data_IF_243250279230
#
_entry.id   IF_243250279230
#
_cell.length_a   1.000
_cell.length_b   1.000
_cell.length_c   1.000
_cell.angle_alpha   90.00
_cell.angle_beta   90.00
_cell.angle_gamma   90.00
#
_symmetry.space_group_name_H-M   'P 1'
#
loop_
_entity.id
_entity.type
_entity.pdbx_description
1 polymer ?
#
# COMPACT_ATOMS: atom_id res chain seq x y z
N UNK A 1 -20.26 14.33 -18.63
CA UNK A 1 -19.77 13.22 -18.48
C UNK A 1 -18.89 12.69 -19.46
N UNK A 2 -17.54 13.13 -18.39
CA UNK A 2 -16.34 12.63 -18.64
C UNK A 2 -15.57 11.87 -18.26
N UNK A 3 -15.34 10.19 -18.41
CA UNK A 3 -14.83 9.41 -17.55
C UNK A 3 -13.34 9.51 -17.09
N UNK A 4 -13.20 10.24 -15.84
CA UNK A 4 -11.78 10.18 -15.11
C UNK A 4 -11.15 8.97 -15.04
N UNK A 5 -11.15 8.42 -15.59
CA UNK A 5 -10.67 6.88 -15.40
C UNK A 5 -9.61 6.35 -16.49
N UNK A 6 -8.80 6.91 -17.20
CA UNK A 6 -7.27 6.72 -17.48
C UNK A 6 -6.57 7.60 -17.53
N UNK A 7 -5.39 7.29 -16.30
CA UNK A 7 -4.23 7.92 -15.46
C UNK A 7 -3.43 6.51 -15.44
N UNK A 8 -2.41 6.38 -16.09
CA UNK A 8 -1.53 5.11 -16.51
C UNK A 8 -1.18 4.46 -15.00
N UNK A 9 -1.00 3.60 -14.93
CA UNK A 9 -0.54 2.14 -14.12
C UNK A 9 0.75 1.76 -14.52
N UNK A 10 1.86 1.89 -14.10
CA UNK A 10 3.19 1.22 -14.45
C UNK A 10 2.92 0.76 -13.33
N UNK A 11 2.57 -0.64 -13.13
CA UNK A 11 2.99 -1.92 -12.58
C UNK A 11 4.07 -2.73 -12.10
N UNK A 12 4.68 -2.28 -11.91
CA UNK A 12 6.57 -3.48 -11.98
C UNK A 12 6.09 -4.59 -11.46
N UNK A 13 6.04 -5.58 -12.46
CA UNK A 13 5.65 -7.03 -12.42
C UNK A 13 6.52 -8.10 -11.81
N UNK A 14 7.02 -8.19 -10.71
CA UNK A 14 7.61 -9.54 -10.46
C UNK A 14 7.28 -10.34 -10.74
N UNK A 15 8.72 -11.36 -11.77
CA UNK A 15 8.15 -12.32 -12.11
C UNK A 15 8.37 -13.58 -11.02
N UNK A 16 7.30 -14.31 -10.87
CA UNK A 16 7.30 -15.33 -10.64
C UNK A 16 7.78 -16.95 -11.19
N UNK A 17 8.58 -17.39 -10.93
CA UNK A 17 9.33 -18.80 -11.55
C UNK A 17 8.63 -19.71 -11.60
N UNK A 18 7.94 -19.98 -12.96
CA UNK A 18 7.09 -20.98 -13.68
C UNK A 18 7.81 -21.95 -13.51
N UNK A 19 6.72 -23.25 -12.02
CA UNK A 19 7.19 -24.68 -12.15
C UNK A 19 6.78 -25.38 -13.75
N UNK A 20 7.92 -25.34 -14.46
CA UNK A 20 8.07 -26.75 -15.24
C UNK A 20 6.79 -28.13 -14.87
N UNK A 21 6.14 -28.30 -15.15
CA UNK A 21 5.15 -29.64 -15.24
C UNK A 21 6.33 -30.63 -16.33
N UNK A 22 6.87 -31.39 -16.05
CA UNK A 22 7.04 -32.36 -17.10
C UNK A 22 6.76 -33.66 -16.46
N UNK A 23 5.69 -34.31 -17.04
CA UNK A 23 5.13 -35.68 -16.82
C UNK A 23 5.07 -36.31 -18.42
N UNK A 24 6.47 -37.49 -18.21
CA UNK A 24 6.57 -38.48 -19.06
C UNK A 24 5.84 -39.38 -19.01
N UNK A 25 4.93 -40.08 -20.00
CA UNK A 25 4.05 -41.20 -20.03
C UNK A 25 5.46 -42.71 -20.09
N UNK A 26 5.04 -44.21 -20.04
CA UNK A 26 4.80 -44.66 -21.17
C UNK A 26 3.70 -45.94 -21.23
N UNK A 27 2.52 -45.65 -21.96
CA UNK A 27 1.92 -46.88 -22.91
C UNK A 27 1.58 -48.21 -22.32
N UNK A 28 0.45 -48.43 -22.42
CA UNK A 28 0.20 -49.40 -23.13
C UNK A 28 -1.08 -49.85 -23.17
N UNK A 29 -1.97 -50.03 -25.03
CA UNK A 29 -2.83 -50.90 -25.13
C UNK A 29 -4.31 -50.91 -24.46
N UNK A 30 -5.85 -50.72 -25.17
CA UNK A 30 -6.88 -51.68 -25.83
C UNK A 30 -8.06 -50.67 -26.43
N UNK A 31 -7.80 -51.18 -27.33
CA UNK A 31 -9.09 -51.52 -28.83
C UNK A 31 -10.68 -50.38 -27.97
N UNK A 32 -10.87 -49.99 -29.48
CA UNK A 32 -12.28 -49.62 -29.80
C UNK A 32 -13.66 -49.80 -29.73
N UNK A 33 -14.35 -48.62 -29.90
CA UNK A 33 -15.92 -48.98 -30.71
C UNK A 33 -15.82 -47.84 -31.04
N UNK A 34 -16.52 -47.99 -32.57
CA UNK A 34 -16.93 -46.61 -33.30
C UNK A 34 -18.60 -46.28 -32.78
N UNK A 35 -18.16 -44.65 -33.34
CA UNK A 35 -19.91 -44.49 -34.07
C UNK A 35 -20.00 -43.34 -35.00
N UNK A 36 -19.97 -42.98 -36.21
CA UNK A 36 -20.62 -42.72 -37.01
C UNK A 36 -21.11 -40.84 -36.92
N UNK A 37 -21.07 -39.82 -37.37
CA UNK A 37 -22.48 -39.52 -38.09
C UNK A 37 -21.77 -38.04 -38.96
N UNK A 38 -22.19 -38.04 -40.16
CA UNK A 38 -21.83 -38.01 -41.50
C UNK A 38 -22.04 -36.29 -41.85
N UNK A 39 -21.32 -35.77 -42.83
CA UNK A 39 -21.35 -34.71 -43.19
C UNK A 39 -22.44 -33.84 -43.63
N UNK A 40 -22.54 -32.76 -44.05
CA UNK A 40 -23.39 -31.43 -44.30
C UNK A 40 -23.30 -29.74 -44.35
N UNK A 41 -23.56 -29.30 -45.37
CA UNK A 41 -22.57 -28.42 -46.23
C UNK A 41 -22.02 -26.98 -45.81
N UNK A 42 -20.95 -26.94 -46.90
CA UNK A 42 -19.98 -25.84 -47.09
C UNK A 42 -21.22 -24.37 -47.08
N UNK A 43 -20.95 -23.68 -46.69
CA UNK A 43 -21.40 -21.83 -46.86
C UNK A 43 -19.90 -21.04 -47.12
N UNK A 44 -19.27 -20.95 -48.44
CA UNK A 44 -18.47 -20.30 -49.01
C UNK A 44 -19.11 -18.47 -48.60
N UNK A 45 -17.95 -18.05 -48.46
CA UNK A 45 -17.67 -16.45 -48.86
C UNK A 45 -18.26 -15.82 -47.44
N UNK A 46 -17.50 -15.16 -46.42
CA UNK A 46 -17.32 -13.75 -46.26
C UNK A 46 -15.76 -13.40 -45.55
N UNK A 47 -14.86 -13.34 -46.74
CA UNK A 47 -13.35 -12.94 -46.09
C UNK A 47 -13.62 -11.63 -45.67
N UNK A 48 -14.27 -11.34 -44.78
CA UNK A 48 -14.44 -9.71 -43.55
C UNK A 48 -12.98 -9.71 -43.62
N UNK A 49 -12.21 -8.66 -44.17
CA UNK A 49 -10.93 -7.96 -44.01
C UNK A 49 -10.67 -7.53 -42.41
N UNK A 50 -9.94 -8.81 -42.62
CA UNK A 50 -8.80 -8.81 -41.21
C UNK A 50 -8.06 -7.32 -40.93
N UNK A 51 -9.00 -6.32 -41.01
CA UNK A 51 -8.14 -4.92 -41.11
C UNK A 51 -6.78 -4.78 -40.30
N UNK A 52 -5.68 -4.97 -41.01
CA UNK A 52 -4.34 -5.19 -40.03
C UNK A 52 -4.32 -3.70 -39.24
N UNK A 53 -4.77 -4.05 -37.94
CA UNK A 53 -4.65 -2.60 -37.05
C UNK A 53 -3.91 -3.44 -36.39
N UNK A 54 -2.48 -2.91 -37.03
CA UNK A 54 -0.86 -2.85 -36.55
C UNK A 54 -0.78 -2.04 -35.11
N UNK A 55 -0.83 -2.72 -34.33
CA UNK A 55 -0.65 -2.27 -32.66
C UNK A 55 0.77 -1.02 -32.83
N UNK A 56 0.14 0.37 -33.15
CA UNK A 56 1.57 1.82 -33.37
C UNK A 56 1.78 2.11 -31.58
N UNK A 57 2.61 1.51 -30.97
CA UNK A 57 2.33 2.08 -29.89
C UNK A 57 3.11 3.94 -30.36
N UNK A 58 2.60 4.75 -30.16
CA UNK A 58 2.70 6.34 -30.00
C UNK A 58 3.32 6.31 -28.49
N UNK A 59 4.12 6.28 -28.00
CA UNK A 59 4.95 6.97 -26.57
C UNK A 59 4.31 8.22 -26.67
N UNK A 60 3.37 8.20 -25.49
CA UNK A 60 2.38 9.93 -25.29
C UNK A 60 3.77 10.73 -24.72
N UNK A 61 3.58 12.06 -25.74
CA UNK A 61 4.03 13.33 -25.55
C UNK A 61 3.61 13.96 -24.11
N UNK A 62 2.96 13.27 -23.02
CA UNK A 62 2.53 13.70 -21.96
C UNK A 62 3.81 14.06 -21.08
N UNK A 63 4.37 15.15 -20.40
CA UNK A 63 5.00 15.21 -19.65
C UNK A 63 5.93 13.90 -18.74
N UNK A 64 6.63 13.36 -18.77
CA UNK A 64 6.73 12.45 -17.63
C UNK A 64 7.45 13.83 -16.36
N UNK A 65 6.28 13.66 -15.26
CA UNK A 65 6.88 14.43 -14.44
C UNK A 65 8.35 13.41 -14.06
N UNK A 66 9.45 14.12 -14.34
CA UNK A 66 10.75 13.74 -13.88
C UNK A 66 11.13 13.56 -12.42
N UNK A 67 10.73 12.71 -11.59
CA UNK A 67 10.89 12.18 -10.48
C UNK A 67 12.20 13.67 -9.80
N UNK A 68 12.37 14.14 -8.70
CA UNK A 68 12.93 14.85 -8.63
C UNK A 68 14.21 14.14 -8.01
N UNK A 69 15.59 14.89 -7.75
CA UNK A 69 16.52 14.12 -7.45
C UNK A 69 16.51 13.92 -5.73
N UNK A 70 16.73 12.82 -5.10
CA UNK A 70 16.67 12.48 -3.69
C UNK A 70 16.99 13.50 -3.14
N UNK A 71 16.45 13.77 -2.02
CA UNK A 71 17.04 14.95 -0.87
C UNK A 71 16.81 14.36 0.23
N UNK A 72 17.91 14.29 1.10
CA UNK A 72 18.21 13.69 2.39
C UNK A 72 17.61 14.97 3.36
N UNK A 73 16.48 14.49 4.73
CA UNK A 73 16.59 16.26 5.35
C UNK A 73 16.82 15.33 6.87
N UNK A 74 17.76 15.70 7.46
CA UNK A 74 18.16 15.40 8.85
C UNK A 74 18.68 16.27 9.74
N UNK A 75 18.10 17.52 9.40
CA UNK A 75 18.01 18.95 10.09
C UNK A 75 16.96 19.29 10.56
N UNK A 76 17.50 19.96 11.69
CA UNK A 76 15.88 20.65 12.66
C UNK A 76 15.56 21.69 11.43
N UNK A 77 14.18 21.77 10.95
CA UNK A 77 13.85 22.72 10.41
C UNK A 77 12.14 22.68 9.54
N UNK A 78 11.85 23.74 9.14
CA UNK A 78 10.70 23.60 8.50
C UNK A 78 10.98 23.43 6.41
N UNK A 79 10.34 22.62 6.34
CA UNK A 79 10.81 22.15 5.06
C UNK A 79 9.60 21.91 3.76
N UNK A 80 9.62 23.29 3.11
CA UNK A 80 8.40 22.65 1.84
C UNK A 80 9.19 22.12 0.53
N UNK A 81 8.27 20.93 0.53
CA UNK A 81 9.12 19.86 -0.47
C UNK A 81 8.29 19.90 -1.54
N UNK A 82 6.94 20.65 -1.39
CA UNK A 82 6.21 20.83 -3.03
C UNK A 82 5.59 21.70 -3.13
N UNK A 83 4.73 22.54 -4.14
CA UNK A 83 4.24 24.02 -3.75
C UNK A 83 3.00 23.79 -4.77
N UNK A 84 3.03 22.70 -5.60
CA UNK A 84 1.44 22.39 -6.60
C UNK A 84 1.65 21.03 -6.37
N UNK A 85 0.31 20.10 -7.05
CA UNK A 85 -0.70 20.95 -7.75
C UNK A 85 -1.67 21.31 -6.40
N UNK A 86 -1.66 20.58 -5.44
CA UNK A 86 -2.96 20.92 -4.54
C UNK A 86 -2.53 22.00 -3.25
N UNK A 87 -1.55 22.56 -3.66
CA UNK A 87 -0.36 23.86 -2.82
C UNK A 87 0.26 23.50 -2.31
N UNK A 88 1.15 23.75 -1.08
CA UNK A 88 2.58 23.79 -0.53
C UNK A 88 2.21 22.10 0.71
N UNK A 89 3.28 21.44 0.86
CA UNK A 89 3.38 19.77 1.25
C UNK A 89 4.69 20.55 2.23
N UNK A 90 4.28 20.59 3.28
CA UNK A 90 5.24 20.74 4.54
C UNK A 90 5.44 19.68 5.07
N UNK A 91 7.10 19.74 5.68
CA UNK A 91 6.97 18.62 6.67
C UNK A 91 7.91 19.59 7.70
N UNK A 92 8.18 18.99 8.82
CA UNK A 92 9.10 19.79 10.27
C UNK A 92 9.97 18.73 11.01
N UNK A 93 10.84 18.88 10.99
CA UNK A 93 11.73 17.60 11.90
C UNK A 93 12.04 18.32 12.75
N UNK A 94 12.20 17.42 13.81
CA UNK A 94 12.83 17.90 15.42
C UNK A 94 13.47 17.16 16.09
N UNK A 95 14.75 16.56 15.62
CA UNK A 95 15.77 15.31 15.97
C UNK A 95 16.05 15.86 17.55
N UNK A 96 16.08 15.27 18.46
CA UNK A 96 16.23 15.21 20.18
C UNK A 96 14.99 15.73 20.75
N UNK A 97 13.27 16.43 20.07
CA UNK A 97 12.52 16.08 21.08
C UNK A 97 12.28 15.96 21.91
N UNK A 98 12.34 14.65 22.19
CA UNK A 98 12.70 13.77 23.75
C UNK A 98 13.74 13.23 23.65
N UNK A 99 14.63 13.40 25.13
CA UNK A 99 16.19 13.40 25.14
C UNK A 99 16.46 11.62 25.48
N UNK A 100 17.51 11.72 25.09
CA UNK A 100 17.76 10.09 24.78
C UNK A 100 17.33 9.30 26.28
N UNK A 101 17.85 9.84 27.18
CA UNK A 101 17.20 9.30 28.50
C UNK A 101 15.85 8.56 29.01
N UNK A 102 15.23 9.63 28.41
CA UNK A 102 13.68 9.70 28.79
C UNK A 102 13.39 8.69 27.31
N UNK A 103 13.63 8.54 26.20
CA UNK A 103 13.30 8.05 24.77
C UNK A 103 13.88 6.66 25.15
N UNK A 104 14.71 6.09 25.89
CA UNK A 104 15.02 4.33 25.93
C UNK A 104 14.01 3.99 27.11
N UNK A 105 13.75 5.22 28.07
CA UNK A 105 13.09 4.66 29.43
C UNK A 105 11.10 4.81 28.66
N UNK A 106 10.66 5.25 27.66
CA UNK A 106 9.62 5.60 26.94
C UNK A 106 9.68 3.99 25.83
N UNK A 107 10.57 3.87 25.77
CA UNK A 107 11.11 2.59 24.40
C UNK A 107 10.58 1.25 25.26
N UNK A 108 11.16 1.38 26.62
CA UNK A 108 11.13 0.21 27.36
C UNK A 108 8.79 0.01 28.31
N UNK A 109 8.79 0.80 28.18
CA UNK A 109 7.77 1.23 28.75
C UNK A 109 6.42 0.65 27.36
N UNK A 110 6.37 1.55 26.30
CA UNK A 110 5.88 0.58 24.75
C UNK A 110 5.94 -0.51 24.33
N UNK A 111 7.19 -1.06 24.51
CA UNK A 111 7.41 -2.44 24.01
C UNK A 111 6.96 -3.43 25.09
N UNK A 112 6.68 -3.24 25.96
CA UNK A 112 6.05 -4.13 27.44
C UNK A 112 4.79 -3.93 27.46
N UNK A 113 3.82 -2.55 27.34
CA UNK A 113 2.66 -2.21 28.10
C UNK A 113 1.43 -1.87 26.79
N UNK A 114 2.32 -1.78 25.40
CA UNK A 114 1.28 -1.68 24.18
C UNK A 114 0.79 -2.85 24.31
N UNK A 115 -0.79 -3.03 23.37
CA UNK A 115 -0.61 -4.55 22.98
C UNK A 115 -0.63 -4.69 21.48
N UNK A 116 0.42 -5.27 21.32
CA UNK A 116 1.33 -5.48 19.87
C UNK A 116 0.13 -6.23 19.17
N UNK A 117 -0.39 -6.12 18.08
CA UNK A 117 -0.84 -7.25 16.83
C UNK A 117 -0.39 -7.43 16.27
N UNK A 118 0.13 -8.01 15.40
CA UNK A 118 0.15 -8.23 14.05
C UNK A 118 -1.30 -8.24 13.17
N UNK A 119 -1.41 -7.20 12.36
CA UNK A 119 -3.09 -7.43 12.12
C UNK A 119 -2.80 -8.13 10.43
N UNK A 120 -3.94 -8.35 10.05
CA UNK A 120 -4.10 -8.76 8.31
C UNK A 120 -3.97 -7.20 7.59
N UNK A 121 -3.75 -7.37 6.94
CA UNK A 121 -3.92 -6.02 5.69
C UNK A 121 -5.05 -6.26 4.54
N UNK A 122 -5.31 -6.07 3.47
CA UNK A 122 -6.29 -6.36 2.54
C UNK A 122 -5.97 -5.26 1.35
N UNK A 123 -4.87 -5.80 -0.13
CA UNK A 123 -4.48 -5.49 -1.11
C UNK A 123 -5.25 -6.17 -2.03
N UNK A 124 -5.92 -5.70 -3.33
CA UNK A 124 -5.85 -6.11 -4.61
C UNK A 124 -6.87 -7.29 -4.17
N UNK A 125 -8.00 -7.23 -3.03
CA UNK A 125 -8.45 -8.47 -2.66
C UNK A 125 -8.16 -9.97 -2.32
N UNK A 126 -6.76 -9.61 -1.95
CA UNK A 126 -5.63 -10.71 -1.19
C UNK A 126 -5.40 -9.71 0.39
N UNK A 127 -5.53 -11.03 1.40
CA UNK A 127 -5.49 -10.50 2.91
C UNK A 127 -3.85 -11.06 3.05
N UNK A 128 -3.38 -10.25 3.47
CA UNK A 128 -1.67 -10.62 4.02
C UNK A 128 -1.50 -10.10 5.29
N UNK A 129 -0.79 -10.76 6.07
CA UNK A 129 -0.05 -10.62 7.50
C UNK A 129 0.57 -8.89 6.98
N UNK A 130 0.49 -7.87 7.83
CA UNK A 130 0.85 -6.71 7.77
C UNK A 130 2.48 -7.10 8.38
N UNK A 131 3.33 -6.68 7.51
CA UNK A 131 4.98 -7.11 7.90
C UNK A 131 5.36 -5.83 9.22
N UNK A 132 4.28 -5.48 10.26
CA UNK A 132 4.80 -5.30 11.55
C UNK A 132 3.49 -4.97 12.27
N UNK A 133 4.17 -4.77 13.39
CA UNK A 133 2.93 -4.89 14.51
C UNK A 133 2.41 -3.82 14.93
N UNK A 134 1.08 -3.26 15.26
CA UNK A 134 0.24 -2.48 15.51
C UNK A 134 -0.87 -2.11 16.34
N UNK A 135 -0.59 -1.16 17.64
CA UNK A 135 -1.57 -0.63 18.09
C UNK A 135 -2.65 0.31 18.29
N UNK A 136 -3.81 1.05 18.58
CA UNK A 136 -4.20 1.98 18.07
C UNK A 136 -4.96 2.71 19.10
N UNK A 137 -5.23 3.52 19.25
CA UNK A 137 -5.75 4.61 20.73
C UNK A 137 -6.01 5.77 20.14
N UNK A 138 -7.37 6.15 20.36
CA UNK A 138 -8.14 7.12 20.31
C UNK A 138 -9.55 7.33 20.81
N UNK A 139 -10.26 8.15 19.93
CA UNK A 139 -11.50 7.94 20.45
C UNK A 139 -13.04 7.58 19.62
N UNK A 140 -12.11 7.34 18.31
CA UNK A 140 -13.34 6.89 17.47
C UNK A 140 -12.59 5.83 16.46
N UNK A 141 -13.47 4.63 15.86
CA UNK A 141 -12.72 3.72 15.33
C UNK A 141 -11.69 4.27 13.93
N UNK A 142 -10.83 3.91 13.94
CA UNK A 142 -9.83 4.11 13.09
C UNK A 142 -10.29 3.02 11.80
N UNK A 143 -10.57 3.12 10.58
CA UNK A 143 -10.76 2.33 9.18
C UNK A 143 -9.61 2.48 8.32
N UNK A 144 -8.38 1.49 8.49
CA UNK A 144 -6.93 2.03 7.70
C UNK A 144 -7.18 0.73 6.57
N UNK A 145 -7.10 0.64 5.48
CA UNK A 145 -6.81 -0.39 4.57
C UNK A 145 -7.95 -1.37 4.42
N UNK A 146 -9.30 -0.67 4.75
CA UNK A 146 -10.48 -1.61 4.87
C UNK A 146 -10.55 -2.22 5.62
N UNK A 147 -9.89 -2.07 7.27
CA UNK A 147 -9.53 -2.45 8.32
C UNK A 147 -9.94 -1.76 9.54
N UNK A 148 -11.11 -2.16 10.35
CA UNK A 148 -11.42 -1.05 11.27
C UNK A 148 -10.72 -1.36 12.46
N UNK A 149 -10.45 -0.62 13.35
CA UNK A 149 -9.71 -1.01 14.22
C UNK A 149 -10.17 0.01 15.32
N UNK A 150 -11.00 -1.08 16.71
CA UNK A 150 -11.90 -0.14 17.51
C UNK A 150 -10.58 0.28 18.56
N UNK A 151 -10.69 1.26 18.87
CA UNK A 151 -10.00 2.16 20.12
C UNK A 151 -9.83 1.35 21.28
N UNK A 152 -8.37 1.61 21.66
CA UNK A 152 -7.96 0.70 22.91
C UNK A 152 -8.69 2.37 23.83
N UNK A 153 -9.58 1.91 24.24
CA UNK A 153 -9.99 2.60 25.64
C UNK A 153 -9.36 3.27 26.22
N UNK A 154 -8.18 2.03 26.67
CA UNK A 154 -7.35 2.80 28.05
C UNK A 154 -6.03 3.30 27.76
N UNK A 155 -5.73 4.40 27.50
CA UNK A 155 -4.40 4.92 27.35
C UNK A 155 -3.64 4.99 28.24
N UNK A 156 -2.10 4.35 27.62
CA UNK A 156 -1.16 4.15 28.74
C UNK A 156 -0.93 5.60 29.06
N UNK A 157 -0.73 5.92 30.52
CA UNK A 157 0.07 6.97 31.31
C UNK A 157 1.22 7.70 30.14
N UNK A 158 2.30 7.04 30.04
CA UNK A 158 3.05 7.43 29.09
C UNK A 158 2.81 7.82 27.35
N UNK A 159 1.74 7.40 26.77
CA UNK A 159 0.95 7.58 25.57
C UNK A 159 0.31 8.93 25.93
N UNK A 160 -0.04 9.35 26.91
CA UNK A 160 -0.80 10.51 27.64
C UNK A 160 0.45 11.81 27.49
N UNK A 161 1.33 11.64 28.24
CA UNK A 161 2.39 12.60 28.43
C UNK A 161 2.98 12.96 26.94
N UNK A 162 3.25 12.14 26.25
CA UNK A 162 3.44 12.30 25.22
C UNK A 162 3.16 13.26 23.66
N UNK A 163 1.99 12.41 24.20
CA UNK A 163 0.77 13.53 23.04
C UNK A 163 0.82 14.95 23.63
N UNK A 164 0.22 15.38 24.93
CA UNK A 164 0.46 16.73 25.83
C UNK A 164 1.32 17.51 25.22
N UNK A 165 2.73 16.94 25.62
CA UNK A 165 3.68 17.21 25.10
C UNK A 165 4.11 17.92 23.49
N UNK A 166 3.57 16.73 22.60
CA UNK A 166 3.32 17.07 21.17
C UNK A 166 2.30 18.58 21.16
N UNK A 167 1.41 18.61 21.57
CA UNK A 167 -0.01 19.24 21.42
C UNK A 167 0.41 21.04 21.88
N UNK A 168 1.38 21.12 23.42
CA UNK A 168 2.19 21.80 23.92
C UNK A 168 2.78 22.42 23.00
N UNK A 169 3.96 21.88 22.10
CA UNK A 169 4.97 22.17 21.09
C UNK A 169 4.55 22.55 19.75
N UNK A 170 3.69 22.49 19.49
CA UNK A 170 2.92 22.16 17.99
C UNK A 170 1.75 23.26 18.13
N UNK A 171 1.25 23.60 19.10
CA UNK A 171 -0.36 24.15 19.19
C UNK A 171 -1.00 23.58 18.43
N UNK A 172 -1.05 22.03 18.09
CA UNK A 172 -2.38 21.28 17.19
C UNK A 172 -2.29 20.53 18.73
N UNK A 173 -4.05 19.68 18.00
CA UNK A 173 -4.67 19.14 19.20
C UNK A 173 -4.85 17.36 17.82
N UNK A 174 -4.80 16.24 18.94
CA UNK A 174 -4.59 14.78 18.23
C UNK A 174 -5.81 14.12 18.83
N UNK A 175 -6.62 13.31 18.55
CA UNK A 175 -7.41 12.18 18.63
C UNK A 175 -7.46 10.98 18.44
N UNK A 176 -6.36 10.94 17.46
CA UNK A 176 -5.82 9.46 17.25
C UNK A 176 -4.54 9.17 17.44
N UNK A 177 -3.85 8.12 17.32
CA UNK A 177 -2.57 7.37 17.96
C UNK A 177 -2.93 6.42 17.06
N UNK A 178 -1.55 5.95 16.27
CA UNK A 178 -1.60 4.52 15.74
C UNK A 178 0.11 4.67 15.95
N UNK A 179 -0.04 3.76 17.06
CA UNK A 179 1.58 2.47 17.33
C UNK A 179 1.97 1.38 16.16
N UNK A 180 2.82 2.07 15.55
CA UNK A 180 4.29 1.07 14.72
C UNK A 180 4.77 0.46 15.30
N UNK A 181 4.71 -0.77 15.41
CA UNK A 181 6.93 -1.85 15.86
C UNK A 181 7.29 -2.39 14.68
N UNK A 182 8.48 -2.40 14.36
CA UNK A 182 9.00 -2.77 13.61
C UNK A 182 9.91 -3.46 14.49
N UNK A 183 9.92 -4.98 14.16
CA UNK A 183 10.46 -5.96 15.30
C UNK A 183 11.90 -6.24 14.22
N UNK A 184 12.21 -5.92 13.24
CA UNK A 184 13.84 -6.22 12.46
C UNK A 184 13.57 -5.55 11.21
N UNK A 185 14.56 -5.75 10.46
CA UNK A 185 15.01 -5.34 9.26
C UNK A 185 14.01 -5.89 8.16
N UNK A 186 13.17 -6.76 8.74
CA UNK A 186 12.33 -7.21 6.98
C UNK A 186 10.66 -6.81 7.87
N UNK A 187 10.65 -6.16 8.60
CA UNK A 187 9.28 -5.49 8.57
C UNK A 187 9.14 -3.85 8.19
N UNK A 188 8.04 -3.76 7.52
CA UNK A 188 8.05 -2.43 6.77
C UNK A 188 6.84 -1.78 6.48
N UNK A 189 6.56 -0.64 5.84
CA UNK A 189 5.42 -0.31 5.12
C UNK A 189 5.46 0.33 4.13
N UNK A 190 4.29 -0.41 2.92
CA UNK A 190 4.50 -0.23 1.65
C UNK A 190 4.03 1.47 1.48
N UNK A 191 4.61 2.09 0.31
CA UNK A 191 4.25 3.04 -0.11
C UNK A 191 3.07 3.46 -0.35
N UNK A 192 2.10 4.66 0.78
CA UNK A 192 1.19 4.97 0.52
C UNK A 192 0.83 6.19 1.02
N UNK A 193 -0.06 6.97 0.86
CA UNK A 193 -0.64 8.50 1.67
C UNK A 193 -1.74 7.87 2.55
N UNK A 194 -1.28 8.75 4.08
CA UNK A 194 -2.26 9.12 4.62
C UNK A 194 -3.45 10.09 4.18
N UNK A 195 -4.54 9.39 3.57
CA UNK A 195 -5.39 10.53 2.88
C UNK A 195 -6.85 9.68 3.23
N UNK A 196 -6.97 9.31 4.59
CA UNK A 196 -8.26 8.54 4.96
C UNK A 196 -9.28 9.85 4.71
N UNK A 197 -10.42 9.72 3.56
CA UNK A 197 -11.64 10.94 4.42
C UNK A 197 -11.85 11.26 5.48
N UNK A 198 -12.00 10.28 6.60
CA UNK A 198 -12.17 10.95 8.24
C UNK A 198 -10.76 11.73 8.44
N UNK A 199 -10.02 12.65 7.98
CA UNK A 199 -8.77 12.95 8.03
C UNK A 199 -9.06 14.28 7.71
N UNK A 200 -9.86 14.17 6.49
CA UNK A 200 -10.27 15.65 6.01
C UNK A 200 -10.30 15.97 4.41
N UNK A 201 -10.38 16.93 3.55
CA UNK A 201 -10.07 17.14 2.24
C UNK A 201 -8.69 17.50 2.04
N UNK A 202 -8.00 16.97 1.77
CA UNK A 202 -6.56 17.54 1.13
C UNK A 202 -6.99 19.15 -0.23
#
# INVERSE_FOLDING_TARGET
MEDKRQRARVQGGWATPTKSQSATQPGKNLQRLRLSQTAGPAWRSKEQQQCDRQFVFKEPQLVVRAAPEPRVIDREGVYEISLSPTGVSRVCLYPGFVDLKEADWILEQLCKDVPWKQRMGIREDVTYPQPRLTAWYGELPYTYSRITMEPNPHWLPVLWTLKSRIEENTSHTFNSLLCNFYRDEKDSVDWHSDDEPSLGSC
#
